data_IF_748985326712
#
_entry.id   IF_748985326712
#
_cell.length_a   1.000
_cell.length_b   1.000
_cell.length_c   1.000
_cell.angle_alpha   90.00
_cell.angle_beta   90.00
_cell.angle_gamma   90.00
#
_symmetry.space_group_name_H-M   'P 1'
#
loop_
_entity.id
_entity.type
_entity.pdbx_description
1 polymer ?
#
# COMPACT_ATOMS: atom_id res chain seq x y z
N UNK A 1 -7.23 49.60 -23.33
CA UNK A 1 -5.77 50.06 -23.26
C UNK A 1 -5.91 50.90 -21.85
N UNK A 2 -4.64 50.52 -21.16
CA UNK A 2 -4.08 51.19 -20.06
C UNK A 2 -5.58 51.88 -19.09
N UNK A 3 -5.62 52.46 -17.26
CA UNK A 3 -4.94 52.01 -16.29
C UNK A 3 -5.07 52.64 -15.03
N UNK A 4 -5.34 51.53 -13.86
CA UNK A 4 -4.94 52.12 -12.90
C UNK A 4 -5.69 53.43 -11.47
N UNK A 5 -6.28 52.94 -10.45
CA UNK A 5 -6.02 53.20 -9.42
C UNK A 5 -6.69 54.15 -8.44
N UNK A 6 -7.44 53.76 -7.12
CA UNK A 6 -8.05 54.18 -5.94
C UNK A 6 -7.59 55.30 -5.82
N UNK A 7 -8.99 55.33 -4.58
CA UNK A 7 -8.54 56.34 -2.88
C UNK A 7 -10.19 56.42 -2.31
N UNK A 8 -10.22 55.29 -1.40
CA UNK A 8 -11.00 55.70 -0.17
C UNK A 8 -12.31 56.41 0.08
N UNK A 9 -13.11 55.94 0.88
CA UNK A 9 -13.56 56.20 2.31
C UNK A 9 -14.24 55.12 3.11
N UNK A 10 -14.36 54.74 3.86
CA UNK A 10 -14.22 55.07 5.60
C UNK A 10 -15.70 54.47 6.02
N UNK A 11 -15.60 53.32 7.13
CA UNK A 11 -16.62 53.23 7.83
C UNK A 11 -15.95 52.78 8.96
N UNK A 12 -16.10 53.27 10.43
CA UNK A 12 -15.21 52.91 11.24
C UNK A 12 -15.89 51.98 12.63
N UNK A 13 -14.91 51.42 12.89
CA UNK A 13 -14.95 50.33 13.96
C UNK A 13 -15.41 50.78 14.90
N UNK A 14 -15.85 50.22 16.08
CA UNK A 14 -16.06 50.56 17.83
C UNK A 14 -14.99 49.40 18.46
N UNK A 15 -14.63 49.86 19.43
CA UNK A 15 -12.99 49.60 20.39
C UNK A 15 -13.73 48.21 21.32
N UNK A 16 -12.98 47.32 21.28
CA UNK A 16 -13.32 46.05 22.12
C UNK A 16 -12.05 46.51 23.19
N UNK A 17 -11.94 45.69 24.22
CA UNK A 17 -10.90 45.80 25.43
C UNK A 17 -9.74 45.16 24.90
N UNK A 18 -8.53 45.84 24.94
CA UNK A 18 -7.35 44.89 25.28
C UNK A 18 -7.15 44.14 26.78
N UNK A 19 -7.37 42.80 26.78
CA UNK A 19 -6.85 42.13 27.99
C UNK A 19 -7.04 40.97 28.11
N UNK A 20 -7.59 39.77 26.93
CA UNK A 20 -7.46 38.62 26.68
C UNK A 20 -6.21 38.06 25.63
N UNK A 21 -5.65 38.68 24.92
CA UNK A 21 -5.16 38.30 23.61
C UNK A 21 -3.04 38.43 24.34
N UNK A 22 -3.02 38.78 25.30
CA UNK A 22 -1.22 38.59 25.64
C UNK A 22 -1.22 37.01 26.20
N UNK A 23 -2.08 36.19 26.45
CA UNK A 23 -1.31 34.97 27.16
C UNK A 23 -1.20 33.50 25.87
N UNK A 24 -2.46 33.38 25.13
CA UNK A 24 -1.97 33.01 24.20
C UNK A 24 -1.11 32.93 23.18
N UNK A 25 -0.36 34.57 22.90
CA UNK A 25 0.62 35.59 22.38
C UNK A 25 1.69 34.63 22.63
N UNK A 26 1.93 35.13 23.54
CA UNK A 26 3.47 34.64 24.26
C UNK A 26 3.43 32.80 24.30
N UNK A 27 2.80 32.04 24.48
CA UNK A 27 2.97 30.30 24.13
C UNK A 27 3.05 29.85 23.14
N UNK A 28 2.93 31.03 21.63
CA UNK A 28 2.75 30.87 20.69
C UNK A 28 3.64 31.21 19.82
N UNK A 29 4.64 32.36 20.68
CA UNK A 29 5.98 32.88 19.90
C UNK A 29 6.90 32.12 20.81
N UNK A 30 6.99 31.40 21.87
CA UNK A 30 7.56 30.40 22.79
C UNK A 30 8.04 29.22 22.05
N UNK A 31 6.91 28.21 21.59
CA UNK A 31 6.80 27.30 20.58
C UNK A 31 7.61 27.39 19.52
N UNK A 32 7.10 28.57 18.95
CA UNK A 32 7.81 29.53 17.62
C UNK A 32 9.49 28.90 17.68
N UNK A 33 9.82 29.47 18.80
CA UNK A 33 11.21 30.11 18.98
C UNK A 33 12.10 28.67 19.49
N UNK A 34 11.73 27.95 19.70
CA UNK A 34 11.84 26.20 20.41
C UNK A 34 11.85 25.07 19.57
N UNK A 35 11.00 25.57 18.79
CA UNK A 35 10.91 24.53 17.42
C UNK A 35 12.28 24.91 16.03
N UNK A 36 12.43 25.97 16.10
CA UNK A 36 13.40 26.03 15.09
C UNK A 36 14.76 26.04 15.35
N UNK A 37 15.10 25.38 16.81
CA UNK A 37 16.43 25.59 16.79
C UNK A 37 16.51 23.94 18.06
N UNK A 38 15.93 23.27 18.00
CA UNK A 38 15.79 21.57 18.67
C UNK A 38 15.50 20.47 17.26
N UNK A 39 16.46 19.75 17.25
CA UNK A 39 16.32 18.42 16.49
C UNK A 39 15.30 17.86 16.51
N UNK A 40 14.68 17.15 15.73
CA UNK A 40 13.46 16.59 14.93
C UNK A 40 12.92 15.65 16.24
N UNK A 41 13.59 14.81 16.91
CA UNK A 41 13.78 13.83 17.93
C UNK A 41 12.79 14.26 19.16
N UNK A 42 13.17 15.59 19.61
CA UNK A 42 12.84 16.41 20.82
C UNK A 42 11.53 16.33 20.83
N UNK A 43 10.40 16.22 20.15
CA UNK A 43 8.93 16.54 19.77
C UNK A 43 8.53 14.65 20.13
N UNK A 44 7.05 14.94 21.19
CA UNK A 44 6.57 14.19 21.15
C UNK A 44 5.58 14.03 20.15
N UNK A 45 4.68 13.25 20.00
CA UNK A 45 4.07 12.68 19.13
C UNK A 45 2.67 13.50 19.06
N UNK A 46 2.16 13.94 19.79
CA UNK A 46 0.94 14.93 20.20
C UNK A 46 1.38 16.66 20.06
N UNK A 47 3.17 16.72 20.23
CA UNK A 47 2.95 18.08 19.85
C UNK A 47 3.52 18.40 18.62
N UNK A 48 4.11 17.53 18.06
CA UNK A 48 4.30 17.06 16.62
C UNK A 48 3.03 16.87 15.66
N UNK A 49 1.61 16.52 16.17
CA UNK A 49 0.65 16.43 15.34
C UNK A 49 0.20 18.08 15.48
N UNK A 50 0.40 18.68 16.20
CA UNK A 50 -0.20 20.01 16.78
C UNK A 50 0.33 20.79 15.82
N UNK A 51 1.64 20.65 15.83
CA UNK A 51 2.65 21.15 15.35
C UNK A 51 2.07 21.71 13.87
N UNK A 52 2.28 20.23 13.30
CA UNK A 52 2.09 20.21 11.52
C UNK A 52 0.48 20.73 11.15
N UNK A 53 -0.44 20.59 12.15
CA UNK A 53 -1.79 20.90 12.46
C UNK A 53 -1.87 22.48 12.28
N UNK A 54 -1.06 23.11 13.09
CA UNK A 54 -1.60 24.79 13.14
C UNK A 54 -0.81 25.43 11.59
N UNK A 55 0.21 24.65 11.10
CA UNK A 55 0.84 25.25 10.00
C UNK A 55 0.34 24.77 8.55
N UNK A 56 -0.08 23.79 8.44
CA UNK A 56 -0.97 23.51 7.22
C UNK A 56 -1.77 24.95 7.28
N UNK A 57 -2.04 25.53 8.11
CA UNK A 57 -2.99 26.93 7.97
C UNK A 57 -1.84 28.11 6.99
N UNK A 58 -0.76 28.23 6.56
CA UNK A 58 0.17 29.01 6.10
C UNK A 58 0.81 28.28 4.83
N UNK A 59 0.60 28.86 3.90
CA UNK A 59 1.37 28.56 2.41
C UNK A 59 2.75 28.89 2.57
N UNK A 60 3.92 28.10 2.32
CA UNK A 60 5.11 28.36 1.67
C UNK A 60 6.30 27.65 2.66
N UNK A 61 5.97 26.90 3.56
CA UNK A 61 7.16 25.96 3.95
C UNK A 61 7.25 25.10 3.79
N UNK A 62 7.16 24.42 2.20
CA UNK A 62 6.96 22.90 1.78
C UNK A 62 8.05 21.50 2.57
N UNK A 63 9.54 22.07 2.33
CA UNK A 63 10.06 20.63 2.72
C UNK A 63 10.21 20.34 3.78
N UNK A 64 10.02 21.16 4.80
CA UNK A 64 10.71 21.40 6.62
C UNK A 64 8.84 20.59 7.34
N UNK A 65 7.99 21.01 6.45
CA UNK A 65 6.87 20.00 7.01
C UNK A 65 6.36 18.93 6.49
N UNK A 66 7.13 18.74 5.14
CA UNK A 66 6.80 17.64 4.76
C UNK A 66 8.19 16.53 5.81
N UNK A 67 8.65 16.92 5.75
CA UNK A 67 9.95 16.01 6.62
C UNK A 67 9.35 15.59 8.14
N UNK A 68 8.64 16.48 8.68
CA UNK A 68 7.95 16.42 9.96
C UNK A 68 6.71 15.48 9.74
N UNK A 69 6.00 15.84 9.09
CA UNK A 69 4.93 14.74 8.78
C UNK A 69 5.27 12.99 8.22
N UNK A 70 6.46 12.89 7.86
CA UNK A 70 7.25 11.92 7.24
C UNK A 70 7.33 11.21 8.65
N UNK A 71 8.33 11.86 9.47
CA UNK A 71 8.79 11.78 10.67
C UNK A 71 7.41 11.37 11.55
N UNK A 72 6.20 12.30 11.92
CA UNK A 72 5.06 11.55 12.10
C UNK A 72 4.64 10.40 11.94
N UNK A 73 4.74 9.81 10.40
CA UNK A 73 3.86 8.69 10.13
C UNK A 73 5.26 7.61 10.81
N UNK A 74 6.27 7.61 10.67
CA UNK A 74 7.35 6.85 11.23
C UNK A 74 7.15 6.15 12.82
N UNK A 75 6.55 7.44 13.53
CA UNK A 75 6.43 7.37 15.01
C UNK A 75 5.05 6.94 15.70
N UNK A 76 4.07 6.45 14.25
CA UNK A 76 2.80 5.93 14.36
C UNK A 76 2.89 4.39 15.06
N UNK A 77 2.65 4.09 16.41
CA UNK A 77 2.63 3.03 16.89
C UNK A 77 1.02 2.50 17.63
N UNK A 78 0.20 3.29 17.32
CA UNK A 78 -1.53 3.21 18.00
C UNK A 78 -2.52 3.35 17.09
N UNK A 79 -3.63 2.72 16.75
CA UNK A 79 -4.68 3.24 15.84
C UNK A 79 -5.00 4.91 15.89
N UNK A 80 -5.07 5.43 16.75
CA UNK A 80 -5.07 6.78 17.17
C UNK A 80 -4.20 8.01 16.59
N UNK A 81 -2.96 7.25 16.56
CA UNK A 81 -2.17 8.07 15.96
C UNK A 81 -2.12 7.63 14.70
N UNK A 82 -2.49 6.61 13.96
CA UNK A 82 -2.96 6.84 12.52
C UNK A 82 -4.48 7.53 11.97
N UNK A 83 -4.69 7.40 12.93
CA UNK A 83 -6.31 8.54 12.14
C UNK A 83 -5.48 9.73 12.25
N UNK A 84 -4.85 10.35 12.58
CA UNK A 84 -3.82 11.44 13.26
C UNK A 84 -3.21 11.75 11.95
N UNK A 85 -2.70 10.91 12.11
CA UNK A 85 -1.60 10.97 10.79
C UNK A 85 -2.39 10.83 9.57
N UNK A 86 -3.53 10.48 8.81
CA UNK A 86 -4.45 10.46 8.21
C UNK A 86 -5.03 11.89 7.78
N UNK A 87 -5.54 12.40 9.54
CA UNK A 87 -6.41 13.40 8.66
C UNK A 87 -4.66 14.78 8.66
N UNK A 88 -3.64 14.70 9.05
CA UNK A 88 -2.92 15.40 8.52
C UNK A 88 -2.55 15.57 7.13
N UNK A 89 -2.29 14.70 6.82
CA UNK A 89 -1.90 13.67 5.09
C UNK A 89 -3.30 14.28 4.25
N UNK A 90 -4.82 13.90 4.74
CA UNK A 90 -5.81 14.83 4.30
C UNK A 90 -5.42 16.84 4.58
N UNK A 91 -5.39 16.68 5.20
CA UNK A 91 -4.93 18.54 5.36
C UNK A 91 -4.34 19.27 4.36
N UNK A 92 -2.85 18.30 4.80
CA UNK A 92 -1.80 18.69 3.63
C UNK A 92 -1.89 18.84 2.72
N UNK A 93 -2.98 17.68 1.70
CA UNK A 93 -3.13 17.32 0.83
C UNK A 93 -3.87 18.44 -0.34
N UNK A 94 -5.50 18.51 0.53
CA UNK A 94 -6.14 19.59 0.25
C UNK A 94 -5.78 20.90 0.09
N UNK A 95 -4.71 21.10 0.72
CA UNK A 95 -4.55 22.76 0.79
C UNK A 95 -2.32 23.02 0.31
N UNK A 96 -2.01 21.59 -0.14
CA UNK A 96 -0.54 22.16 -0.71
C UNK A 96 0.31 21.25 -1.22
N UNK A 97 0.08 20.29 -2.17
CA UNK A 97 0.68 19.06 -2.94
C UNK A 97 0.16 17.74 -3.10
N UNK A 98 0.03 16.90 -3.87
CA UNK A 98 0.58 15.54 -3.39
C UNK A 98 1.27 15.05 -2.60
N UNK A 99 1.02 13.83 -1.94
CA UNK A 99 1.85 12.96 -0.51
C UNK A 99 2.38 12.58 -1.18
N UNK A 100 3.65 12.41 -0.83
CA UNK A 100 4.92 11.04 -1.70
C UNK A 100 4.93 10.04 -0.83
N UNK A 101 5.24 8.47 -2.00
CA UNK A 101 4.71 7.67 -1.71
C UNK A 101 5.52 6.77 -0.44
N UNK A 102 6.51 7.75 0.09
CA UNK A 102 7.33 6.75 1.53
C UNK A 102 6.34 7.06 2.49
N UNK A 103 5.51 8.15 2.86
CA UNK A 103 4.59 8.02 3.74
C UNK A 103 3.25 7.31 3.48
N UNK A 104 2.73 6.98 2.08
CA UNK A 104 1.70 6.39 2.27
C UNK A 104 2.29 4.55 2.42
N UNK A 105 3.46 4.42 2.37
CA UNK A 105 4.00 3.02 2.17
C UNK A 105 4.21 3.02 4.41
N UNK A 106 4.52 3.79 4.68
CA UNK A 106 4.87 3.43 6.64
C UNK A 106 3.25 3.63 6.76
N UNK A 107 2.19 4.15 6.27
CA UNK A 107 0.65 3.88 7.02
C UNK A 107 0.22 3.03 6.71
N UNK A 108 0.19 2.02 5.24
CA UNK A 108 -0.13 0.74 5.24
C UNK A 108 0.36 -0.19 6.05
N UNK A 109 1.84 0.08 6.75
CA UNK A 109 2.84 -1.05 7.00
C UNK A 109 2.36 -1.19 8.66
N UNK A 110 1.91 0.34 9.12
CA UNK A 110 1.11 0.19 10.34
C UNK A 110 -0.09 -0.31 10.61
N UNK A 111 -1.04 -0.02 8.92
CA UNK A 111 -2.55 -0.90 9.26
C UNK A 111 -2.38 -2.13 9.32
N UNK A 112 -1.28 -3.30 8.61
CA UNK A 112 -1.24 -4.14 8.84
C UNK A 112 -0.44 -4.86 10.19
N UNK A 113 0.41 -3.63 10.63
CA UNK A 113 0.96 -4.34 12.08
C UNK A 113 0.13 -4.08 13.08
N UNK A 114 -1.34 -3.33 12.47
CA UNK A 114 -2.70 -3.23 13.94
C UNK A 114 -3.60 -4.32 13.15
N UNK A 115 -3.41 -5.14 12.70
CA UNK A 115 -3.94 -6.21 12.20
C UNK A 115 -5.31 -5.95 11.58
N UNK A 116 -5.06 -4.76 11.08
CA UNK A 116 -6.47 -4.00 10.20
C UNK A 116 -6.03 -3.99 8.37
N UNK A 117 -5.80 -4.68 7.75
CA UNK A 117 -5.51 -4.29 6.16
C UNK A 117 -6.37 -4.06 5.55
N UNK A 118 -7.99 -4.65 5.86
CA UNK A 118 -9.24 -3.66 5.14
C UNK A 118 -8.79 -2.14 5.49
N UNK A 119 -8.41 -1.89 6.64
CA UNK A 119 -8.76 -0.14 6.55
C UNK A 119 -7.34 0.53 5.57
N UNK A 120 -6.22 -0.09 5.63
CA UNK A 120 -5.08 0.10 4.89
C UNK A 120 -5.72 0.14 3.17
N UNK A 121 -6.54 -0.99 2.83
CA UNK A 121 -7.28 -0.78 1.50
C UNK A 121 -8.05 0.32 1.12
N UNK A 122 -8.55 0.85 2.20
CA UNK A 122 -9.59 2.03 2.34
C UNK A 122 -8.53 3.29 2.04
N UNK A 123 -7.36 3.42 2.54
CA UNK A 123 -6.64 3.93 3.03
C UNK A 123 -6.49 4.50 0.96
N UNK A 124 -5.54 3.37 0.38
CA UNK A 124 -5.28 3.24 -0.80
C UNK A 124 -6.27 3.91 -1.48
N UNK A 125 -7.10 3.14 -1.58
CA UNK A 125 -8.86 3.56 -2.75
C UNK A 125 -9.17 5.08 -2.61
N UNK A 126 -8.48 5.86 -1.23
CA UNK A 126 -8.63 7.14 -1.04
C UNK A 126 -7.65 8.02 -1.84
N UNK A 127 -6.39 7.32 -1.32
CA UNK A 127 -5.04 8.49 -1.70
C UNK A 127 -5.39 8.21 -3.28
N UNK A 128 -5.90 7.14 -3.94
CA UNK A 128 -6.09 7.16 -4.91
C UNK A 128 -7.11 8.14 -5.64
N UNK A 129 -8.25 8.70 -4.69
CA UNK A 129 -9.32 9.73 -5.16
C UNK A 129 -8.23 11.38 -4.73
N UNK A 130 -7.40 11.01 -4.25
CA UNK A 130 -6.76 11.87 -4.20
C UNK A 130 -4.83 12.16 -5.54
N UNK A 131 -4.79 11.70 -6.26
CA UNK A 131 -3.84 11.73 -7.66
C UNK A 131 -3.14 11.00 -6.72
N UNK A 132 -2.73 10.13 -5.79
CA UNK A 132 -1.49 9.42 -5.29
C UNK A 132 -1.47 8.33 -6.01
N UNK A 133 -0.21 7.60 -5.87
CA UNK A 133 0.33 6.56 -6.78
C UNK A 133 1.05 5.76 -5.18
N UNK A 134 0.37 4.78 -3.88
CA UNK A 134 1.24 4.40 -3.33
C UNK A 134 1.98 3.44 -4.04
N UNK A 135 3.31 3.56 -3.47
CA UNK A 135 4.53 2.59 -4.27
C UNK A 135 4.07 1.11 -3.72
N UNK A 136 5.07 0.44 -4.97
CA UNK A 136 4.64 -1.00 -4.96
C UNK A 136 4.80 -1.33 -4.18
N UNK A 137 5.57 -1.11 -2.66
CA UNK A 137 6.13 -2.02 -1.99
C UNK A 137 4.57 -1.95 -1.14
N UNK A 138 3.67 -1.21 -1.14
CA UNK A 138 2.78 -0.99 0.19
C UNK A 138 2.21 -1.48 -0.20
N UNK A 139 1.56 -1.87 -2.06
CA UNK A 139 0.86 -3.17 -2.07
C UNK A 139 1.39 -3.92 -2.55
N UNK A 140 2.06 -4.20 -2.24
CA UNK A 140 2.93 -6.22 -2.01
C UNK A 140 2.24 -6.57 -0.57
N UNK A 141 3.12 -5.67 0.79
CA UNK A 141 2.76 -6.12 2.15
C UNK A 141 1.39 -6.03 2.07
N UNK A 142 0.43 -5.43 1.78
CA UNK A 142 -1.05 -5.24 2.03
C UNK A 142 -1.52 -7.18 1.59
N UNK A 143 -1.38 -6.71 0.06
CA UNK A 143 -1.30 -8.13 -0.43
C UNK A 143 -0.92 -9.74 0.57
N UNK A 144 0.10 -9.33 0.78
CA UNK A 144 0.55 -10.49 1.92
C UNK A 144 0.02 -10.71 2.77
N UNK A 145 -0.82 -9.62 3.62
CA UNK A 145 -1.50 -9.37 4.83
C UNK A 145 -2.72 -10.21 4.50
N UNK A 146 -3.41 -9.48 3.39
CA UNK A 146 -4.83 -9.91 2.94
C UNK A 146 -4.80 -11.22 2.50
N UNK A 147 -3.82 -11.98 2.09
CA UNK A 147 -3.38 -13.45 1.68
C UNK A 147 -3.67 -14.37 2.35
N UNK A 148 -2.93 -14.14 3.65
CA UNK A 148 -2.39 -14.38 4.84
C UNK A 148 -3.94 -14.77 6.24
N UNK A 149 -4.09 -13.50 5.80
CA UNK A 149 -6.15 -13.81 6.30
C UNK A 149 -7.04 -14.17 5.52
N UNK A 150 -6.65 -14.70 4.42
CA UNK A 150 -7.93 -15.64 3.39
C UNK A 150 -8.96 -14.12 3.07
N UNK A 151 -8.29 -13.17 2.61
CA UNK A 151 -9.28 -12.20 2.47
C UNK A 151 -9.96 -11.41 1.06
N UNK A 152 -10.10 -12.81 0.14
CA UNK A 152 -9.98 -12.70 -0.96
C UNK A 152 -10.56 -11.38 -1.52
N UNK A 153 -12.09 -10.94 -1.00
CA UNK A 153 -13.01 -9.80 -1.42
C UNK A 153 -11.71 -8.66 -1.26
N UNK A 154 -10.97 -8.65 -0.06
CA UNK A 154 -10.20 -7.21 -0.46
C UNK A 154 -9.09 -7.10 -1.34
N UNK A 155 -8.65 -8.66 -1.78
CA UNK A 155 -7.63 -8.91 -2.41
C UNK A 155 -8.12 -8.41 -4.36
N UNK A 156 -9.27 -8.64 -4.30
CA UNK A 156 -10.10 -8.44 -5.66
C UNK A 156 -10.58 -7.31 -5.43
N UNK A 157 -10.30 -6.50 -5.06
CA UNK A 157 -10.17 -4.55 -4.57
C UNK A 157 -9.11 -3.97 -5.05
N UNK A 158 -8.07 -4.80 -4.18
CA UNK A 158 -6.85 -4.23 -4.42
C UNK A 158 -6.25 -4.31 -5.84
N UNK A 159 -6.85 -5.80 -6.55
CA UNK A 159 -6.24 -6.08 -8.07
C UNK A 159 -6.91 -4.88 -8.72
N UNK A 160 -7.78 -4.56 -8.82
CA UNK A 160 -9.16 -3.32 -9.63
C UNK A 160 -8.72 -2.41 -9.75
N UNK A 161 -8.12 -1.86 -7.77
CA UNK A 161 -7.43 -0.61 -8.22
C UNK A 161 -6.01 -0.44 -8.98
N UNK A 162 -5.08 -1.63 -9.22
CA UNK A 162 -4.31 -1.98 -9.38
C UNK A 162 -4.30 -1.74 -11.07
N UNK A 163 -5.37 -2.28 -11.76
CA UNK A 163 -5.44 -2.05 -13.21
C UNK A 163 -6.19 -0.55 -13.48
N UNK A 164 -6.08 0.17 -13.01
CA UNK A 164 -6.98 1.53 -12.81
C UNK A 164 -5.63 2.66 -13.14
N UNK A 165 -4.51 1.73 -12.49
CA UNK A 165 -3.42 2.68 -12.40
C UNK A 165 -2.80 3.26 -11.43
N UNK A 166 -3.25 3.06 -10.07
CA UNK A 166 -2.49 3.46 -8.83
C UNK A 166 -1.10 2.81 -8.57
N UNK A 167 -0.82 1.92 -9.24
CA UNK A 167 0.05 1.17 -9.28
C UNK A 167 0.63 0.40 -10.31
N UNK A 168 1.92 0.72 -10.78
CA UNK A 168 2.66 -0.30 -12.28
C UNK A 168 2.45 -1.12 -12.09
N UNK A 169 2.42 -2.11 -13.27
CA UNK A 169 1.96 -3.64 -12.94
C UNK A 169 2.91 -4.19 -14.04
N UNK A 170 3.90 -4.35 -13.01
CA UNK A 170 5.19 -4.73 -13.76
C UNK A 170 5.60 -6.60 -12.88
N UNK A 171 6.10 -6.91 -13.98
CA UNK A 171 6.74 -8.37 -13.94
C UNK A 171 6.79 -8.86 -12.08
N UNK A 172 7.13 -7.88 -11.32
CA UNK A 172 7.01 -7.72 -9.54
C UNK A 172 5.60 -8.17 -9.35
N UNK A 173 4.84 -7.34 -9.46
CA UNK A 173 3.33 -7.30 -8.83
C UNK A 173 3.03 -8.52 -9.97
N UNK A 174 2.88 -8.47 -10.54
CA UNK A 174 1.91 -9.35 -11.48
C UNK A 174 2.05 -10.80 -11.04
N UNK A 175 3.39 -11.28 -10.79
CA UNK A 175 4.33 -12.25 -10.17
C UNK A 175 3.40 -12.69 -9.02
N UNK A 176 3.21 -11.49 -8.00
CA UNK A 176 3.11 -11.37 -6.43
C UNK A 176 1.29 -11.95 -6.89
N UNK A 177 0.92 -11.30 -7.53
CA UNK A 177 -0.53 -11.33 -7.45
C UNK A 177 -0.99 -12.57 -7.90
N UNK A 178 -0.47 -13.13 -8.86
CA UNK A 178 -0.32 -14.83 -9.09
C UNK A 178 -0.25 -15.78 -7.55
N UNK A 179 1.35 -15.31 -7.47
CA UNK A 179 1.58 -16.01 -6.06
C UNK A 179 0.51 -16.28 -4.94
N UNK A 180 0.04 -14.75 -5.01
CA UNK A 180 -0.72 -14.99 -3.57
C UNK A 180 -2.38 -15.71 -3.84
N UNK A 181 -3.23 -14.83 -4.59
CA UNK A 181 -4.50 -15.35 -5.38
C UNK A 181 -4.15 -17.12 -5.34
N UNK A 182 -3.15 -17.50 -5.70
CA UNK A 182 -2.69 -19.06 -5.74
C UNK A 182 -2.35 -19.65 -4.37
N UNK A 183 -2.35 -18.98 -3.30
CA UNK A 183 -2.36 -19.50 -1.91
C UNK A 183 -3.74 -19.29 -1.45
N UNK A 184 -4.62 -18.38 -1.62
CA UNK A 184 -6.08 -18.90 -1.13
C UNK A 184 -7.32 -19.17 -1.97
N UNK A 185 -6.49 -19.96 -2.95
CA UNK A 185 -7.00 -21.04 -4.06
C UNK A 185 -8.17 -20.13 -5.13
N UNK A 186 -7.77 -19.06 -4.86
CA UNK A 186 -8.99 -17.82 -5.96
C UNK A 186 -8.27 -18.11 -7.51
N UNK A 187 -8.77 -19.42 -8.47
CA UNK A 187 -7.38 -19.84 -9.12
C UNK A 187 -8.61 -18.99 -10.50
N UNK A 188 -9.72 -18.50 -10.54
CA UNK A 188 -10.50 -17.37 -11.07
C UNK A 188 -9.42 -15.88 -11.56
N UNK A 189 -9.02 -15.76 -10.68
CA UNK A 189 -8.36 -14.29 -10.11
C UNK A 189 -7.10 -14.78 -10.76
N UNK A 190 -6.39 -15.80 -10.74
CA UNK A 190 -5.36 -16.35 -10.98
C UNK A 190 -5.00 -15.75 -12.44
N UNK A 191 -6.25 -16.93 -13.00
CA UNK A 191 -6.37 -16.67 -14.78
C UNK A 191 -6.89 -15.60 -14.81
N UNK A 192 -7.58 -14.57 -14.07
CA UNK A 192 -7.20 -13.05 -14.92
C UNK A 192 -6.09 -12.37 -14.86
N UNK A 193 -5.48 -12.81 -13.93
CA UNK A 193 -3.72 -11.99 -13.93
C UNK A 193 -2.85 -12.16 -14.59
N UNK A 194 -3.38 -13.64 -14.87
CA UNK A 194 -2.12 -14.25 -16.53
C UNK A 194 -2.76 -13.46 -17.35
N UNK A 195 -4.15 -13.37 -17.77
CA UNK A 195 -4.61 -13.15 -19.14
C UNK A 195 -4.27 -11.11 -19.17
N UNK A 196 -3.85 -11.03 -18.00
CA UNK A 196 -3.37 -9.63 -18.10
C UNK A 196 -1.98 -9.13 -18.70
N UNK A 197 -0.98 -10.19 -17.91
CA UNK A 197 0.03 -10.61 -18.33
C UNK A 197 0.05 -10.63 -19.75
N UNK A 198 -0.10 -11.40 -20.09
CA UNK A 198 -0.07 -11.80 -21.44
C UNK A 198 -0.47 -10.80 -22.17
N UNK A 199 -1.63 -10.25 -22.47
CA UNK A 199 -2.12 -8.72 -23.50
C UNK A 199 -1.37 -7.81 -22.74
N UNK A 200 -0.67 -7.44 -21.95
CA UNK A 200 0.41 -6.45 -21.53
C UNK A 200 1.74 -7.58 -21.82
N UNK A 201 2.17 -8.21 -22.71
CA UNK A 201 3.28 -8.52 -22.90
C UNK A 201 4.24 -8.38 -21.70
N UNK A 202 3.68 -8.89 -20.61
CA UNK A 202 4.40 -8.60 -19.70
C UNK A 202 4.67 -10.31 -18.85
N UNK A 203 6.26 -10.52 -19.09
CA UNK A 203 6.78 -11.35 -18.79
C UNK A 203 6.83 -11.70 -16.63
N UNK A 204 6.24 -12.77 -17.10
CA UNK A 204 6.58 -13.56 -15.17
C UNK A 204 7.85 -13.92 -14.81
N UNK A 205 7.68 -14.77 -13.45
CA UNK A 205 8.51 -15.17 -13.00
C UNK A 205 8.29 -16.21 -12.45
N UNK A 206 9.10 -17.32 -12.33
CA UNK A 206 8.90 -18.69 -11.69
C UNK A 206 8.36 -18.95 -10.60
N UNK A 207 8.88 -17.84 -9.52
CA UNK A 207 8.31 -18.18 -8.14
C UNK A 207 6.60 -18.58 -8.02
N UNK A 208 5.89 -17.60 -9.57
CA UNK A 208 4.08 -17.83 -9.20
C UNK A 208 3.92 -18.95 -9.71
N UNK A 209 4.51 -19.53 -10.67
CA UNK A 209 4.11 -20.91 -11.36
C UNK A 209 4.04 -21.74 -10.38
N UNK A 210 5.46 -22.06 -9.63
CA UNK A 210 5.71 -23.00 -8.59
C UNK A 210 5.00 -23.11 -7.11
N UNK A 211 4.39 -21.99 -6.96
CA UNK A 211 3.35 -21.65 -6.04
C UNK A 211 1.81 -22.29 -6.30
N UNK A 212 1.37 -21.76 -7.74
CA UNK A 212 0.47 -22.47 -8.43
C UNK A 212 -0.08 -23.65 -8.30
N UNK A 213 1.12 -24.44 -8.79
CA UNK A 213 1.84 -25.99 -8.79
C UNK A 213 1.14 -26.38 -7.58
N UNK A 214 2.41 -26.27 -6.76
CA UNK A 214 2.12 -26.57 -5.44
C UNK A 214 0.90 -26.43 -4.52
N UNK A 215 0.12 -25.50 -5.09
CA UNK A 215 -1.04 -25.37 -4.39
C UNK A 215 -2.23 -26.54 -5.00
N UNK A 216 -2.03 -26.55 -6.38
CA UNK A 216 -2.99 -27.70 -7.35
C UNK A 216 -2.25 -29.03 -6.79
N UNK A 217 -1.28 -29.58 -6.40
CA UNK A 217 -0.92 -30.17 -6.27
C UNK A 217 -0.83 -31.05 -4.61
N UNK A 218 -1.12 -29.98 -3.94
CA UNK A 218 -2.14 -30.24 -2.36
C UNK A 218 -3.60 -30.23 -2.40
N UNK A 219 -3.91 -29.68 -3.58
CA UNK A 219 -5.68 -30.06 -3.89
C UNK A 219 -5.85 -31.29 -4.09
N UNK A 220 -4.98 -32.45 -4.37
CA UNK A 220 -4.86 -33.47 -5.07
C UNK A 220 -5.07 -33.91 -6.71
N UNK A 221 -4.23 -32.70 -7.43
CA UNK A 221 -4.55 -32.20 -8.47
C UNK A 221 -3.07 -32.42 -9.47
N UNK A 222 -2.04 -32.87 -9.45
CA UNK A 222 -1.16 -33.11 -10.07
C UNK A 222 -0.98 -33.08 -11.51
N UNK A 223 -2.18 -33.54 -12.31
CA UNK A 223 -2.22 -33.06 -13.52
C UNK A 223 -2.46 -31.73 -14.21
N UNK A 224 -2.94 -31.04 -13.70
CA UNK A 224 -3.50 -29.72 -13.31
C UNK A 224 -1.96 -29.19 -12.63
N UNK A 225 -1.05 -29.90 -12.52
CA UNK A 225 0.07 -28.83 -11.05
C UNK A 225 0.88 -29.30 -12.63
N UNK A 226 1.65 -30.41 -13.30
CA UNK A 226 2.03 -30.03 -14.12
C UNK A 226 1.89 -29.12 -15.64
N UNK A 227 0.67 -29.03 -15.59
CA UNK A 227 -0.11 -28.08 -16.45
C UNK A 227 0.51 -26.87 -16.71
N UNK A 228 0.44 -26.24 -15.26
CA UNK A 228 0.80 -24.80 -14.86
C UNK A 228 2.55 -24.63 -15.14
N UNK A 229 3.10 -25.61 -14.96
CA UNK A 229 4.65 -25.99 -15.08
C UNK A 229 4.83 -25.82 -16.75
N UNK A 230 3.85 -26.40 -17.71
CA UNK A 230 4.17 -26.44 -18.86
C UNK A 230 3.71 -25.08 -19.57
N UNK A 231 2.74 -24.07 -18.94
CA UNK A 231 2.48 -22.76 -19.57
C UNK A 231 3.90 -22.32 -18.81
N UNK A 232 4.43 -22.24 -18.11
CA UNK A 232 5.24 -21.06 -17.97
C UNK A 232 5.89 -20.50 -19.06
N UNK A 233 6.16 -21.34 -20.16
CA UNK A 233 6.99 -20.96 -21.10
C UNK A 233 5.93 -19.58 -22.24
N UNK A 234 4.81 -19.94 -22.33
CA UNK A 234 3.71 -19.09 -22.74
C UNK A 234 4.12 -17.21 -22.36
N UNK A 235 4.40 -17.46 -20.95
CA UNK A 235 4.81 -16.50 -20.06
C UNK A 235 6.04 -16.42 -19.76
N UNK A 236 7.40 -15.79 -20.96
CA UNK A 236 8.38 -16.10 -20.39
C UNK A 236 9.13 -16.65 -19.20
N UNK A 237 9.07 -17.45 -18.52
CA UNK A 237 9.15 -18.27 -17.48
C UNK A 237 10.73 -19.09 -17.88
N UNK A 238 11.53 -19.20 -17.12
CA UNK A 238 12.84 -20.12 -17.30
C UNK A 238 12.60 -21.75 -16.87
N UNK A 239 12.81 -22.21 -17.39
CA UNK A 239 12.81 -23.64 -16.57
C UNK A 239 13.92 -23.68 -15.75
N UNK A 240 14.11 -24.34 -14.17
CA UNK A 240 15.49 -23.83 -13.50
C UNK A 240 15.33 -24.81 -12.24
N UNK A 241 16.17 -25.06 -11.60
CA UNK A 241 16.35 -26.49 -10.88
C UNK A 241 15.45 -26.57 -10.09
N UNK A 242 14.77 -25.80 -9.53
CA UNK A 242 13.12 -25.88 -8.78
C UNK A 242 12.01 -26.17 -9.54
N UNK A 243 11.98 -26.13 -10.91
CA UNK A 243 10.51 -26.19 -11.61
C UNK A 243 10.81 -27.73 -11.79
N UNK A 244 12.59 -28.06 -12.79
CA UNK A 244 12.55 -29.65 -12.67
C UNK A 244 12.33 -30.64 -11.49
N UNK A 245 12.75 -29.95 -9.92
CA UNK A 245 12.15 -30.66 -8.91
C UNK A 245 10.96 -30.80 -8.26
N UNK A 246 10.04 -30.14 -8.76
CA UNK A 246 8.75 -30.12 -8.45
C UNK A 246 8.26 -30.99 -9.47
N UNK A 247 8.38 -30.78 -10.56
CA UNK A 247 8.14 -31.66 -11.70
C UNK A 247 8.31 -33.09 -11.57
N UNK A 248 9.29 -33.60 -11.04
CA UNK A 248 9.92 -35.11 -10.73
C UNK A 248 8.79 -35.24 -9.44
N UNK A 249 8.62 -34.65 -7.94
CA UNK A 249 7.93 -34.94 -6.75
C UNK A 249 6.37 -35.46 -7.63
N UNK A 250 6.02 -34.16 -8.43
CA UNK A 250 4.65 -34.92 -8.73
C UNK A 250 4.38 -35.72 -9.76
N UNK A 251 5.11 -36.02 -10.49
CA UNK A 251 5.49 -37.47 -11.46
C UNK A 251 5.62 -38.78 -10.25
N UNK A 252 6.85 -38.89 -9.38
CA UNK A 252 6.66 -40.05 -8.39
C UNK A 252 5.70 -39.62 -7.26
N UNK A 253 4.61 -38.81 -7.18
CA UNK A 253 3.88 -39.32 -6.13
C UNK A 253 2.85 -39.63 -7.25
N UNK A 254 2.17 -39.49 -8.90
CA UNK A 254 1.85 -40.15 -9.63
C UNK A 254 1.98 -41.52 -9.27
N UNK A 255 3.37 -41.85 -9.80
CA UNK A 255 3.66 -43.39 -9.77
C UNK A 255 3.23 -44.29 -8.28
N UNK A 256 3.44 -43.61 -7.67
CA UNK A 256 2.90 -43.91 -5.98
C UNK A 256 1.29 -44.21 -5.96
N UNK A 257 0.75 -43.53 -6.25
CA UNK A 257 -0.92 -43.86 -6.65
C UNK A 257 -1.12 -44.93 -7.60
N UNK A 258 -0.91 -45.36 -8.92
CA UNK A 258 -0.72 -46.53 -9.48
C UNK A 258 -0.04 -47.57 -8.87
N UNK A 259 0.92 -47.74 -8.13
CA UNK A 259 1.13 -48.97 -7.69
C UNK A 259 0.36 -49.25 -6.31
N UNK A 260 -0.37 -48.19 -5.61
CA UNK A 260 -1.19 -48.77 -3.97
C UNK A 260 -2.63 -48.57 -4.74
N UNK A 261 -2.88 -48.44 -6.07
CA UNK A 261 -4.20 -49.12 -6.48
C UNK A 261 -4.14 -50.33 -6.80
N UNK A 262 -3.28 -51.04 -7.70
CA UNK A 262 -3.48 -52.45 -7.94
C UNK A 262 -2.97 -53.53 -6.99
N UNK A 263 -2.23 -52.83 -5.86
CA UNK A 263 -2.30 -53.84 -4.76
C UNK A 263 -3.59 -53.98 -3.99
N UNK A 264 -4.73 -52.75 -4.48
CA UNK A 264 -6.22 -52.84 -3.79
C UNK A 264 -7.12 -53.64 -4.63
N UNK A 265 -6.84 -53.56 -5.85
CA UNK A 265 -7.62 -54.26 -6.85
C UNK A 265 -7.48 -55.63 -6.78
N UNK A 266 -6.34 -56.62 -6.31
CA UNK A 266 -5.71 -58.17 -5.97
C UNK A 266 -5.65 -58.12 -5.05
N UNK A 267 -7.13 -58.15 -3.87
CA UNK A 267 -7.28 -58.37 -2.47
C UNK A 267 -8.71 -58.14 -2.71
#
# INVERSE_FOLDING_TARGET
MFCAILKRSSWKKPWLPLSTGLFLRSSKTLLQKRITKETLDDFTNDELFEYIKERTSRPGQYPLHYEKLRQYCYRVRTPEEFDRAYELIFDYHKKLLPVHGKVSRQLIESEVRFGNPKRAVKAIEYWRFLGMKPGIYGFSVLLTALSKQGDVESMKKLWYSSLDGCVELNTHMLTEYVRRFAKVKAYEMVEEVLKIAKERNVRLRTPGFLVLASTKLQDGRPEEALQVLDRMKEFGCLDNSSTKAMRKEIEDLATQKLSTNSNKEEK
#
